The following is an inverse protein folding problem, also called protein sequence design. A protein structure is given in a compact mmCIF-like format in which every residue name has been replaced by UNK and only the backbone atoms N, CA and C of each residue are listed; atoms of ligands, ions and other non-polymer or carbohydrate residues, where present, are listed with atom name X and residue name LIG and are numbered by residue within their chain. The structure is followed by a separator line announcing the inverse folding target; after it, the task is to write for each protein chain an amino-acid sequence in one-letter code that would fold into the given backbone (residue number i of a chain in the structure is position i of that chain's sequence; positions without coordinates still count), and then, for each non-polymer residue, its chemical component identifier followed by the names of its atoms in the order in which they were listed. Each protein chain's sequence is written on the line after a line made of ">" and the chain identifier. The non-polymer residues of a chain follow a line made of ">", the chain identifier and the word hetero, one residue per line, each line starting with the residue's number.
data_IF_895217600666
#
_entry.id   IF_895217600666
#
_cell.length_a   1.000
_cell.length_b   1.000
_cell.length_c   1.000
_cell.angle_alpha   90.00
_cell.angle_beta   90.00
_cell.angle_gamma   90.00
#
_symmetry.space_group_name_H-M   'P 1'
#
loop_
_entity.id
_entity.type
_entity.pdbx_description
1 polymer ?
#
# COMPACT_ATOMS: atom_id res chain seq x y z
N UNK A 1 27.05 -44.79 9.98
CA UNK A 1 25.58 -44.84 11.25
C UNK A 1 24.88 -43.81 10.05
N UNK A 2 24.64 -44.43 8.92
CA UNK A 2 24.31 -45.61 8.22
C UNK A 2 22.75 -45.70 8.95
N UNK A 3 21.40 -45.62 7.88
CA UNK A 3 20.27 -45.86 7.97
C UNK A 3 19.87 -45.20 6.53
N UNK A 4 19.54 -46.11 5.50
CA UNK A 4 19.47 -46.97 4.65
C UNK A 4 17.94 -47.50 4.72
N UNK A 5 16.97 -47.33 3.59
CA UNK A 5 15.98 -48.31 3.04
C UNK A 5 14.40 -47.80 3.67
N UNK A 6 13.55 -47.95 3.10
CA UNK A 6 13.09 -48.49 2.26
C UNK A 6 11.15 -48.22 1.83
N UNK A 7 10.79 -48.00 0.53
CA UNK A 7 9.86 -48.60 -0.04
C UNK A 7 8.36 -48.86 0.33
N UNK A 8 7.30 -48.73 -0.45
CA UNK A 8 6.15 -48.72 0.00
C UNK A 8 4.57 -48.46 -0.65
N UNK A 9 4.74 -48.58 -2.16
CA UNK A 9 3.34 -48.88 -2.66
C UNK A 9 3.29 -49.78 -2.90
N UNK A 10 1.96 -50.91 -3.00
CA UNK A 10 1.06 -50.22 -3.30
C UNK A 10 -0.58 -50.49 -2.61
N UNK A 11 -2.13 -50.12 -2.87
CA UNK A 11 -3.34 -50.65 -3.05
C UNK A 11 -4.31 -49.70 -4.29
N UNK A 12 -4.46 -50.44 -5.12
CA UNK A 12 -5.41 -49.84 -6.14
C UNK A 12 -6.96 -50.22 -5.49
N UNK A 13 -8.03 -49.37 -5.22
CA UNK A 13 -9.42 -49.93 -4.97
C UNK A 13 -10.18 -49.24 -6.33
N UNK A 14 -10.73 -50.50 -7.14
CA UNK A 14 -11.72 -49.98 -7.98
C UNK A 14 -13.00 -50.17 -7.20
N UNK A 15 -14.16 -49.31 -7.19
CA UNK A 15 -15.43 -49.16 -7.62
C UNK A 15 -16.30 -47.85 -8.85
N UNK A 16 -16.80 -48.14 -9.71
CA UNK A 16 -17.69 -49.13 -9.81
C UNK A 16 -18.88 -48.27 -9.98
N UNK A 17 -19.05 -47.80 -11.32
CA UNK A 17 -19.99 -46.62 -11.06
C UNK A 17 -20.63 -46.47 -12.90
N UNK A 18 -22.24 -46.94 -13.27
CA UNK A 18 -22.59 -47.50 -14.19
C UNK A 18 -23.14 -46.75 -15.26
N UNK A 19 -22.51 -46.31 -16.50
CA UNK A 19 -22.62 -45.66 -17.59
C UNK A 19 -23.56 -45.82 -18.05
N UNK A 20 -24.62 -45.00 -17.92
CA UNK A 20 -26.09 -44.31 -18.40
C UNK A 20 -26.36 -43.66 -19.33
N UNK A 21 -26.75 -44.57 -20.36
CA UNK A 21 -27.11 -44.40 -22.05
C UNK A 21 -28.13 -43.02 -22.12
N UNK A 22 -27.67 -42.14 -22.92
CA UNK A 22 -28.73 -41.33 -22.92
C UNK A 22 -28.78 -41.06 -24.94
N UNK A 23 -30.21 -41.14 -25.13
CA UNK A 23 -30.82 -40.93 -26.16
C UNK A 23 -30.06 -39.79 -27.22
N UNK A 24 -29.71 -40.36 -29.13
CA UNK A 24 -29.22 -39.97 -29.81
C UNK A 24 -30.12 -39.11 -30.30
N UNK A 25 -29.40 -37.71 -30.05
CA UNK A 25 -30.10 -36.56 -30.48
C UNK A 25 -29.59 -36.32 -31.83
N UNK A 26 -30.22 -36.13 -32.77
CA UNK A 26 -30.43 -36.17 -34.04
C UNK A 26 -29.56 -34.64 -34.82
N UNK A 27 -28.57 -34.91 -34.95
CA UNK A 27 -27.68 -33.95 -35.64
C UNK A 27 -28.21 -33.37 -37.20
N UNK A 28 -29.03 -32.29 -37.24
CA UNK A 28 -29.79 -31.81 -38.69
C UNK A 28 -30.05 -30.75 -38.88
N UNK A 29 -30.50 -29.78 -37.99
CA UNK A 29 -31.42 -28.87 -37.74
C UNK A 29 -31.15 -27.45 -37.62
N UNK A 30 -30.11 -27.54 -36.81
CA UNK A 30 -29.79 -26.30 -36.08
C UNK A 30 -28.95 -25.06 -36.92
N UNK A 31 -29.02 -25.45 -38.06
CA UNK A 31 -27.73 -24.93 -39.12
C UNK A 31 -28.63 -23.03 -39.43
N UNK A 32 -29.75 -22.66 -39.68
CA UNK A 32 -30.54 -21.53 -40.10
C UNK A 32 -30.87 -20.70 -39.17
N UNK A 33 -31.32 -21.08 -38.03
CA UNK A 33 -31.78 -20.27 -36.69
C UNK A 33 -31.12 -19.81 -35.66
N UNK A 34 -30.15 -20.07 -35.48
CA UNK A 34 -28.78 -19.59 -34.73
C UNK A 34 -28.78 -18.35 -35.24
N UNK A 35 -28.29 -17.82 -36.39
CA UNK A 35 -27.70 -16.54 -36.81
C UNK A 35 -28.70 -15.81 -36.50
N UNK A 36 -29.79 -15.75 -36.39
CA UNK A 36 -31.02 -14.41 -36.47
C UNK A 36 -30.80 -13.83 -34.91
N UNK A 37 -30.98 -14.97 -33.62
CA UNK A 37 -31.41 -15.35 -32.12
C UNK A 37 -29.82 -14.48 -31.79
N UNK A 38 -28.71 -14.09 -32.49
CA UNK A 38 -27.39 -13.86 -31.60
C UNK A 38 -27.34 -12.38 -32.18
N UNK A 39 -27.52 -12.09 -33.04
CA UNK A 39 -27.83 -10.32 -33.46
C UNK A 39 -28.77 -9.73 -32.95
N UNK A 40 -29.69 -10.20 -31.98
CA UNK A 40 -31.02 -9.61 -30.78
C UNK A 40 -30.24 -9.04 -29.94
N UNK A 41 -29.32 -10.31 -29.30
CA UNK A 41 -28.97 -9.95 -28.11
C UNK A 41 -27.62 -9.07 -28.07
N UNK A 42 -27.20 -8.62 -28.98
CA UNK A 42 -25.88 -7.38 -28.56
C UNK A 42 -26.79 -6.01 -29.10
N UNK A 43 -27.81 -5.36 -29.14
CA UNK A 43 -28.69 -4.50 -29.16
C UNK A 43 -29.05 -3.85 -27.86
N UNK A 44 -29.13 -4.70 -26.70
CA UNK A 44 -29.68 -4.43 -25.63
C UNK A 44 -29.37 -4.17 -24.49
N UNK A 45 -28.17 -4.58 -24.34
CA UNK A 45 -26.60 -4.44 -23.40
C UNK A 45 -26.47 -3.10 -23.11
N UNK A 46 -27.23 -2.64 -21.71
CA UNK A 46 -26.88 -0.97 -21.02
C UNK A 46 -25.56 -1.14 -20.88
N UNK A 47 -25.06 0.01 -21.47
CA UNK A 47 -24.02 1.24 -20.99
C UNK A 47 -23.71 0.83 -19.64
N UNK A 48 -23.37 -0.35 -18.99
CA UNK A 48 -22.77 -0.39 -17.32
C UNK A 48 -21.22 0.69 -17.60
N UNK A 49 -21.22 1.76 -17.36
CA UNK A 49 -19.76 2.42 -17.13
C UNK A 49 -19.41 1.54 -15.77
N UNK A 50 -18.87 0.82 -15.58
CA UNK A 50 -17.63 0.41 -14.46
C UNK A 50 -16.89 1.35 -14.30
N UNK A 51 -17.28 2.12 -13.71
CA UNK A 51 -16.63 3.70 -12.51
C UNK A 51 -15.52 2.34 -11.77
N UNK A 52 -14.27 2.76 -12.00
CA UNK A 52 -13.67 1.86 -11.39
C UNK A 52 -12.75 2.64 -9.90
N UNK A 53 -13.55 2.33 -9.41
CA UNK A 53 -12.89 3.24 -8.08
C UNK A 53 -11.84 2.29 -7.78
N UNK A 54 -10.89 3.47 -7.13
CA UNK A 54 -9.60 3.08 -6.75
C UNK A 54 -10.08 2.12 -5.25
N UNK A 55 -10.21 0.63 -5.50
CA UNK A 55 -9.77 0.19 -4.06
C UNK A 55 -8.92 0.84 -3.08
N UNK A 56 -9.23 0.76 -1.78
CA UNK A 56 -8.15 0.50 -0.92
C UNK A 56 -7.32 -0.74 -0.62
N UNK A 57 -6.59 -0.65 -1.70
CA UNK A 57 -5.77 -1.99 -1.70
C UNK A 57 -4.22 -2.00 -2.85
N UNK A 58 -3.90 -0.38 -3.58
CA UNK A 58 -2.59 -0.01 -4.16
C UNK A 58 -1.72 0.41 -3.08
N UNK A 59 -2.34 0.18 -1.66
CA UNK A 59 -0.62 0.53 -0.56
C UNK A 59 0.39 -0.20 -0.74
N UNK A 60 1.33 0.16 -0.91
CA UNK A 60 2.91 -0.77 -0.82
C UNK A 60 2.72 -1.49 0.31
N UNK A 61 2.88 -2.61 0.46
CA UNK A 61 2.45 -3.81 1.24
C UNK A 61 3.83 -3.21 2.47
N UNK A 62 5.07 -2.72 2.23
CA UNK A 62 5.90 -2.30 3.22
C UNK A 62 5.78 -0.93 3.78
N UNK A 63 4.79 -0.62 3.45
CA UNK A 63 4.24 0.97 4.27
C UNK A 63 3.68 0.95 5.56
N UNK A 64 4.39 1.91 6.39
CA UNK A 64 3.97 1.86 7.84
C UNK A 64 3.10 3.23 7.82
N UNK A 65 2.10 3.39 8.18
CA UNK A 65 1.10 4.33 8.24
C UNK A 65 1.35 4.77 9.44
N UNK A 66 2.05 6.73 9.33
CA UNK A 66 2.53 7.71 10.73
C UNK A 66 0.93 7.48 11.24
N UNK A 67 1.13 7.40 12.83
CA UNK A 67 0.06 7.71 13.57
C UNK A 67 -0.77 9.35 12.86
N UNK A 68 -1.97 9.01 13.39
CA UNK A 68 -2.79 10.33 12.66
C UNK A 68 -2.74 11.60 13.29
N UNK A 69 -2.15 12.00 14.64
CA UNK A 69 -1.16 12.96 15.37
C UNK A 69 -0.16 13.75 14.36
N UNK A 70 0.11 13.11 13.69
CA UNK A 70 1.36 13.50 12.87
C UNK A 70 0.52 14.35 12.22
N UNK A 71 1.07 15.82 11.59
CA UNK A 71 0.91 17.20 10.78
C UNK A 71 0.82 16.80 9.22
N UNK A 72 -0.62 16.87 8.90
CA UNK A 72 -0.34 16.71 7.52
C UNK A 72 -0.24 18.45 6.82
N UNK A 73 1.40 18.19 6.41
CA UNK A 73 1.99 19.49 5.84
C UNK A 73 1.83 19.62 4.12
N UNK A 74 1.65 20.66 3.80
CA UNK A 74 2.17 20.78 2.43
C UNK A 74 3.92 20.99 2.03
N UNK A 75 4.06 20.48 2.90
CA UNK A 75 5.91 20.74 3.02
C UNK A 75 6.59 21.99 2.38
N UNK A 76 5.93 23.39 2.63
CA UNK A 76 6.19 24.42 2.95
C UNK A 76 7.19 24.26 4.84
N UNK A 77 8.55 24.27 4.79
CA UNK A 77 9.07 23.85 6.26
C UNK A 77 9.53 25.34 6.47
N UNK A 78 9.28 26.38 6.23
CA UNK A 78 9.13 27.45 6.55
C UNK A 78 7.81 27.85 7.52
N UNK A 79 6.62 28.13 5.97
CA UNK A 79 5.57 27.91 6.87
C UNK A 79 5.08 27.38 7.85
N UNK A 80 5.62 25.57 8.38
CA UNK A 80 5.47 24.66 8.82
C UNK A 80 6.15 24.79 10.43
N UNK A 81 7.22 25.39 10.32
CA UNK A 81 8.43 25.96 11.38
C UNK A 81 7.09 27.18 12.17
N UNK A 82 6.64 28.14 11.37
CA UNK A 82 6.20 29.20 11.51
C UNK A 82 4.89 29.40 12.35
N UNK A 83 3.90 28.23 12.00
CA UNK A 83 2.70 27.51 12.54
C UNK A 83 2.98 26.71 14.03
N UNK A 84 4.21 26.13 13.77
CA UNK A 84 4.63 25.45 14.96
C UNK A 84 4.84 26.29 16.38
N UNK A 85 5.24 27.39 15.81
CA UNK A 85 6.08 28.09 17.07
C UNK A 85 4.61 29.06 17.56
N UNK A 86 4.10 29.41 16.40
CA UNK A 86 2.46 30.01 16.74
C UNK A 86 1.51 29.28 17.96
N UNK A 87 1.88 27.75 17.80
CA UNK A 87 1.21 26.92 18.55
C UNK A 87 1.93 26.84 19.99
N UNK A 88 2.87 27.43 20.14
CA UNK A 88 3.76 27.13 21.12
C UNK A 88 4.82 25.77 21.08
N UNK A 89 4.95 25.20 19.99
CA UNK A 89 5.69 24.02 19.31
C UNK A 89 6.94 24.26 18.48
N UNK A 90 7.38 23.08 18.32
CA UNK A 90 8.91 23.19 17.72
C UNK A 90 8.58 22.14 16.27
N UNK A 91 9.07 22.02 15.13
CA UNK A 91 9.24 21.21 14.15
C UNK A 91 9.85 20.40 14.15
N UNK A 92 9.35 18.66 13.97
CA UNK A 92 9.71 17.80 13.93
C UNK A 92 10.00 16.86 12.57
N UNK A 93 10.98 16.85 11.84
CA UNK A 93 11.03 16.08 10.46
C UNK A 93 11.43 14.73 11.11
N UNK A 94 10.73 13.90 10.45
CA UNK A 94 10.54 12.19 10.79
C UNK A 94 11.08 11.91 9.16
N UNK A 95 12.44 11.09 9.11
CA UNK A 95 12.63 11.18 7.69
C UNK A 95 12.62 9.02 7.60
N UNK A 96 11.48 8.93 6.97
CA UNK A 96 11.22 7.69 6.77
C UNK A 96 11.42 6.47 4.95
N UNK A 97 11.61 5.27 5.03
CA UNK A 97 10.99 4.87 3.93
C UNK A 97 10.58 4.15 3.77
N UNK A 98 10.17 3.28 3.14
CA UNK A 98 9.02 1.90 3.07
C UNK A 98 9.73 0.69 2.91
N UNK A 99 8.98 -0.06 3.76
CA UNK A 99 9.99 -1.34 3.69
C UNK A 99 10.85 -1.43 5.27
N UNK A 100 11.45 -0.25 6.32
CA UNK A 100 11.85 0.22 7.13
C UNK A 100 11.47 -0.56 8.37
N UNK A 101 12.10 -1.85 8.56
CA UNK A 101 11.75 -2.05 9.95
C UNK A 101 11.96 -1.17 11.23
N UNK A 102 13.20 -0.33 11.20
CA UNK A 102 13.50 0.29 12.42
C UNK A 102 12.66 1.60 12.22
N UNK A 103 11.84 2.08 11.29
CA UNK A 103 10.61 2.95 11.13
C UNK A 103 10.02 2.35 11.31
N UNK A 104 9.21 1.27 11.32
CA UNK A 104 8.19 0.33 12.05
C UNK A 104 8.32 0.65 13.40
N UNK A 105 9.51 0.18 13.85
CA UNK A 105 9.62 0.20 15.51
C UNK A 105 9.92 1.53 15.67
N UNK A 106 9.68 2.24 15.48
CA UNK A 106 9.38 3.86 15.76
C UNK A 106 8.06 3.97 16.21
N UNK A 107 7.80 3.59 14.83
CA UNK A 107 6.40 3.98 15.49
C UNK A 107 5.37 2.99 16.21
N UNK A 108 5.81 1.91 16.31
CA UNK A 108 5.01 0.80 17.16
C UNK A 108 5.42 1.52 18.56
N UNK A 109 6.79 1.17 19.15
CA UNK A 109 7.65 1.00 20.45
C UNK A 109 7.30 2.63 20.92
N UNK A 110 8.33 3.70 20.25
CA UNK A 110 8.26 4.62 21.20
C UNK A 110 7.05 5.45 20.38
N UNK A 111 6.32 5.95 19.56
CA UNK A 111 5.20 6.45 19.03
C UNK A 111 3.30 5.89 19.41
N UNK A 112 4.14 4.63 19.46
CA UNK A 112 2.95 3.74 19.94
C UNK A 112 2.72 3.77 21.55
N UNK A 113 3.55 4.26 22.12
CA UNK A 113 3.91 4.33 23.46
C UNK A 113 3.39 5.65 24.04
N UNK A 114 2.22 5.93 24.58
CA UNK A 114 1.08 6.54 24.78
C UNK A 114 2.17 8.02 25.88
N UNK A 115 2.93 7.81 26.70
CA UNK A 115 3.38 8.82 26.96
C UNK A 115 4.41 9.51 26.53
N UNK A 116 5.10 8.84 25.84
CA UNK A 116 5.90 9.30 25.07
C UNK A 116 5.01 9.99 23.57
N UNK A 117 4.02 9.58 23.08
CA UNK A 117 3.15 10.26 22.08
C UNK A 117 2.83 11.50 22.94
N UNK A 118 2.31 11.42 23.83
CA UNK A 118 1.61 12.69 24.14
C UNK A 118 2.77 13.85 24.21
N UNK A 119 4.22 13.12 24.83
CA UNK A 119 4.71 14.55 24.94
C UNK A 119 5.62 14.88 23.67
N UNK A 120 5.60 14.35 22.75
CA UNK A 120 6.11 14.38 21.57
C UNK A 120 4.63 15.42 20.76
N UNK A 121 3.45 15.32 20.96
CA UNK A 121 2.64 15.96 20.43
C UNK A 121 2.48 16.91 20.75
N UNK A 122 2.15 17.19 22.19
CA UNK A 122 2.59 18.58 22.92
C UNK A 122 3.81 19.69 22.69
N UNK A 123 4.86 19.06 22.31
CA UNK A 123 6.38 19.97 21.61
C UNK A 123 6.39 19.62 20.63
N UNK A 124 5.75 19.17 19.63
CA UNK A 124 6.31 19.10 18.29
C UNK A 124 5.02 18.99 17.51
N UNK A 125 4.83 19.44 16.33
CA UNK A 125 4.61 18.92 14.75
C UNK A 125 5.25 18.41 14.46
N UNK A 126 4.89 17.10 13.88
CA UNK A 126 5.98 15.89 13.46
C UNK A 126 5.65 15.94 11.95
N UNK A 127 6.53 16.33 10.53
CA UNK A 127 5.99 16.05 9.43
C UNK A 127 7.01 14.80 8.94
N UNK A 128 6.74 14.12 8.29
CA UNK A 128 6.80 12.51 7.52
C UNK A 128 7.79 12.97 6.49
N UNK A 129 9.08 12.83 6.05
CA UNK A 129 9.60 13.04 4.54
C UNK A 129 9.85 11.51 4.52
N UNK A 130 9.34 11.16 3.01
CA UNK A 130 10.22 9.72 2.45
C UNK A 130 11.88 10.25 1.78
N UNK A 131 12.66 9.65 1.99
CA UNK A 131 14.00 9.88 1.76
C UNK A 131 13.80 9.13 -0.07
N UNK A 132 13.21 8.81 -0.45
CA UNK A 132 13.34 8.41 -1.48
C UNK A 132 11.53 9.17 -2.36
N UNK A 133 10.88 9.72 -1.82
CA UNK A 133 9.64 10.27 -2.01
C UNK A 133 9.98 11.44 -3.54
N UNK A 134 8.75 11.81 -4.25
CA UNK A 134 8.72 12.34 -5.07
C UNK A 134 7.86 13.56 -4.66
N UNK A 135 7.81 14.23 -3.69
CA UNK A 135 6.62 14.82 -3.27
C UNK A 135 7.32 16.48 -3.17
N UNK A 136 7.18 17.22 -3.50
CA UNK A 136 7.79 19.10 -3.77
C UNK A 136 7.96 19.14 -2.16
N UNK A 137 9.36 19.54 -1.50
CA UNK A 137 9.62 19.79 -0.39
C UNK A 137 10.16 21.66 -0.53
N UNK A 138 9.34 22.15 -0.09
CA UNK A 138 10.04 23.89 0.19
C UNK A 138 10.69 24.34 1.31
N UNK A 139 12.41 24.09 1.09
CA UNK A 139 12.89 24.40 2.23
C UNK A 139 12.97 25.92 2.84
N UNK A 140 13.69 26.05 4.16
CA UNK A 140 13.95 27.15 4.66
C UNK A 140 14.54 28.20 4.00
N UNK A 141 15.63 28.00 2.86
CA UNK A 141 16.06 28.67 1.96
C UNK A 141 15.23 29.00 0.55
N UNK A 142 13.92 28.46 1.03
CA UNK A 142 12.67 29.32 -0.11
C UNK A 142 13.11 28.24 -1.85
N UNK A 143 13.80 27.58 -1.34
CA UNK A 143 14.22 26.13 -2.72
C UNK A 143 13.27 25.17 -2.45
N UNK A 144 12.93 25.24 -3.70
CA UNK A 144 12.02 23.92 -3.90
C UNK A 144 12.89 22.56 -4.53
N UNK A 145 12.66 21.36 -3.32
CA UNK A 145 13.53 19.73 -4.11
C UNK A 145 12.11 18.78 -3.84
N UNK A 146 12.65 17.78 -4.49
CA UNK A 146 11.65 16.95 -4.06
C UNK A 146 12.13 15.99 -3.00
N UNK A 147 11.39 15.63 -1.85
CA UNK A 147 11.76 14.67 -0.80
C UNK A 147 13.15 14.19 -0.62
N UNK A 148 13.33 13.03 -1.80
CA UNK A 148 14.55 12.61 -2.08
C UNK A 148 15.53 13.36 -2.56
N UNK A 149 15.74 14.92 -2.79
CA UNK A 149 16.80 15.54 -2.75
C UNK A 149 16.96 16.54 -1.79
N UNK A 150 16.03 17.00 -1.23
CA UNK A 150 16.22 17.41 0.21
C UNK A 150 16.76 16.29 1.23
N UNK A 151 16.61 15.18 1.62
CA UNK A 151 16.86 14.17 2.11
C UNK A 151 18.70 14.33 1.74
N UNK A 152 19.05 14.27 0.61
CA UNK A 152 20.11 13.88 0.28
C UNK A 152 21.22 15.44 0.74
N UNK A 153 20.67 16.57 0.57
CA UNK A 153 20.59 17.46 0.70
C UNK A 153 21.16 18.41 2.22
N UNK A 154 20.60 17.53 2.71
CA UNK A 154 20.52 17.44 4.39
C UNK A 154 21.43 16.52 4.91
N UNK A 155 22.24 15.79 3.85
CA UNK A 155 22.68 13.75 4.35
C UNK A 155 22.10 13.10 5.35
N UNK A 156 20.97 12.90 5.32
CA UNK A 156 20.04 11.94 5.73
C UNK A 156 20.60 10.61 4.69
N UNK A 157 21.43 9.73 5.89
CA UNK A 157 21.60 8.36 4.85
C UNK A 157 21.21 7.17 5.07
N UNK A 158 20.21 7.50 6.35
CA UNK A 158 19.54 6.44 7.41
C UNK A 158 18.33 6.64 7.86
N UNK A 159 17.85 5.77 7.67
CA UNK A 159 16.20 5.82 8.34
C UNK A 159 16.42 5.07 9.93
N UNK A 160 15.16 5.32 10.79
CA UNK A 160 14.66 6.65 11.04
C UNK A 160 15.38 7.58 11.02
N UNK A 161 15.31 8.83 11.10
CA UNK A 161 16.02 10.14 11.17
C UNK A 161 15.04 11.15 11.86
N UNK A 162 15.42 11.65 12.57
CA UNK A 162 14.34 12.93 13.66
C UNK A 162 15.14 14.31 13.21
N UNK A 163 14.86 15.50 12.61
CA UNK A 163 15.64 16.68 12.68
C UNK A 163 14.56 17.45 13.30
N UNK A 164 15.14 18.64 14.33
CA UNK A 164 14.19 19.23 15.04
C UNK A 164 14.64 20.20 14.59
N UNK A 165 13.91 21.50 14.13
CA UNK A 165 13.98 22.79 13.75
C UNK A 165 13.28 24.03 15.02
N UNK A 166 13.56 24.76 15.15
CA UNK A 166 13.50 25.88 15.87
C UNK A 166 12.82 27.31 15.03
#
# INVERSE_FOLDING_TARGET
>A
MGNTEQAGRPAQSQAGGTLGQGPALTARSWREKGLLLLALCFLLAPLHSAEVGLEPGLTNPSYHEPPSWFKESFLDLKEDVAEAAQAGKRLLLYFYQDGCPYCARLLQDNFGNRDIAEKTRRNFDVVAINIWGDREVTGLDGKTLTEKQFARKLGVQYTPTLLFLD
#
